data_IF_204836249772
#
_entry.id   IF_204836249772
#
_cell.length_a   1.000
_cell.length_b   1.000
_cell.length_c   1.000
_cell.angle_alpha   90.00
_cell.angle_beta   90.00
_cell.angle_gamma   90.00
#
_symmetry.space_group_name_H-M   'P 1'
#
loop_
_entity.id
_entity.type
_entity.pdbx_description
1 polymer ?
#
# COMPACT_ATOMS: atom_id res chain seq x y z
N UNK A 1 -35.44 -23.23 -2.04
CA UNK A 1 -34.09 -23.07 -2.48
C UNK A 1 -33.13 -22.59 -1.45
N UNK A 2 -31.94 -23.07 -0.69
CA UNK A 2 -30.81 -22.37 -0.18
C UNK A 2 -30.44 -21.52 -0.74
N UNK A 3 -30.26 -20.48 -0.36
CA UNK A 3 -29.22 -19.68 -0.52
C UNK A 3 -27.83 -19.97 -0.98
N UNK A 4 -27.76 -19.59 -1.89
CA UNK A 4 -25.61 -19.86 -2.19
C UNK A 4 -24.71 -19.32 -1.40
N UNK A 5 -24.16 -20.06 -0.32
CA UNK A 5 -23.10 -19.01 0.07
C UNK A 5 -22.17 -17.98 -0.62
N UNK A 6 -22.81 -17.34 -0.02
CA UNK A 6 -22.21 -16.17 -0.40
C UNK A 6 -20.09 -16.32 -0.17
N UNK A 7 -19.26 -16.49 -1.47
CA UNK A 7 -18.20 -16.22 -1.19
C UNK A 7 -17.77 -15.04 0.30
N UNK A 8 -17.67 -16.04 1.19
CA UNK A 8 -17.25 -15.18 2.78
C UNK A 8 -15.42 -14.73 2.74
N UNK A 9 -14.97 -13.73 2.02
CA UNK A 9 -13.35 -13.63 1.52
C UNK A 9 -13.19 -12.49 1.03
N UNK A 10 -12.06 -11.94 0.98
CA UNK A 10 -11.17 -11.14 0.51
C UNK A 10 -11.70 -10.93 -0.99
N UNK A 11 -12.31 -10.35 -1.76
CA UNK A 11 -12.31 -10.71 -3.61
C UNK A 11 -10.78 -10.21 -3.72
N UNK A 12 -10.52 -11.21 -4.85
CA UNK A 12 -9.19 -10.60 -5.61
C UNK A 12 -9.02 -10.14 -6.64
N UNK A 13 -7.87 -9.24 -6.42
CA UNK A 13 -7.79 -8.29 -7.99
C UNK A 13 -7.87 -8.76 -8.68
N UNK A 14 -8.17 -8.03 -10.11
CA UNK A 14 -7.65 -8.15 -11.60
C UNK A 14 -6.32 -8.14 -11.86
N UNK A 15 -5.63 -9.08 -12.11
CA UNK A 15 -4.33 -8.54 -12.29
C UNK A 15 -3.87 -7.55 -13.43
N UNK A 16 -4.67 -7.08 -14.40
CA UNK A 16 -4.50 -6.41 -15.59
C UNK A 16 -5.28 -4.86 -14.73
N UNK A 17 -5.80 -4.36 -14.19
CA UNK A 17 -6.40 -3.20 -13.25
C UNK A 17 -5.27 -2.22 -13.06
N UNK A 18 -5.08 -1.13 -14.19
CA UNK A 18 -4.51 -0.20 -14.61
C UNK A 18 -4.10 0.98 -12.99
N UNK A 19 -5.23 1.06 -12.17
CA UNK A 19 -5.48 1.49 -11.63
C UNK A 19 -4.79 1.10 -10.18
N UNK A 20 -4.78 -0.23 -9.79
CA UNK A 20 -3.97 -1.24 -9.19
C UNK A 20 -2.58 -1.69 -9.35
N UNK A 21 -1.84 -1.24 -10.75
CA UNK A 21 -0.79 -1.55 -10.77
C UNK A 21 0.16 -1.39 -9.68
N UNK A 22 0.13 -0.07 -9.22
CA UNK A 22 1.59 0.30 -8.23
C UNK A 22 1.07 -0.69 -6.95
N UNK A 23 -0.04 -0.53 -6.77
CA UNK A 23 0.09 -1.92 -5.65
C UNK A 23 0.42 -3.13 -5.80
N UNK A 24 0.27 -3.75 -6.49
CA UNK A 24 0.66 -5.46 -7.51
C UNK A 24 2.17 -5.05 -7.57
N UNK A 25 2.36 -4.11 -7.89
CA UNK A 25 4.09 -3.65 -7.81
C UNK A 25 4.98 -3.74 -6.59
N UNK A 26 3.95 -3.29 -6.09
CA UNK A 26 4.86 -2.83 -4.50
C UNK A 26 4.84 -3.94 -3.55
N UNK A 27 3.33 -4.60 -3.75
CA UNK A 27 3.28 -6.07 -3.22
C UNK A 27 4.32 -6.99 -3.49
N UNK A 28 4.44 -6.95 -5.48
CA UNK A 28 5.54 -8.38 -5.87
C UNK A 28 6.92 -7.97 -5.27
N UNK A 29 7.56 -6.56 -5.32
CA UNK A 29 8.77 -6.05 -4.68
C UNK A 29 8.96 -6.51 -2.98
N UNK A 30 7.61 -6.15 -1.95
CA UNK A 30 7.64 -6.84 -0.99
C UNK A 30 7.92 -8.30 -0.78
N UNK A 31 8.05 -9.13 -1.71
CA UNK A 31 7.88 -10.72 -1.76
C UNK A 31 9.11 -11.14 -2.70
N UNK A 32 9.34 -9.93 -3.42
CA UNK A 32 10.56 -11.13 -4.52
C UNK A 32 11.90 -10.38 -4.11
N UNK A 33 12.15 -8.96 -3.76
CA UNK A 33 13.80 -7.88 -3.41
C UNK A 33 12.87 -7.31 -1.94
N UNK A 34 12.57 -8.01 -0.80
CA UNK A 34 12.57 -7.37 0.71
C UNK A 34 13.81 -6.78 1.00
N UNK A 35 15.17 -7.54 0.43
CA UNK A 35 16.05 -7.60 0.70
C UNK A 35 16.71 -5.52 0.60
N UNK A 36 16.10 -4.82 -0.68
CA UNK A 36 16.01 -3.84 -1.46
C UNK A 36 15.68 -2.70 -0.15
N UNK A 37 14.93 -3.17 0.57
CA UNK A 37 14.03 -1.82 1.33
C UNK A 37 14.81 -1.60 2.17
N UNK A 38 14.37 0.15 2.64
CA UNK A 38 14.84 0.90 3.53
C UNK A 38 14.08 0.28 4.82
N UNK A 39 14.77 0.63 6.17
CA UNK A 39 14.20 -0.19 7.62
C UNK A 39 12.95 0.45 7.43
N UNK A 40 11.72 -0.47 8.13
CA UNK A 40 10.19 -0.25 8.24
C UNK A 40 9.64 0.08 6.72
N UNK A 41 9.95 -0.66 6.01
CA UNK A 41 9.46 -0.46 4.52
C UNK A 41 9.41 0.76 4.27
N UNK A 42 10.11 1.83 4.45
CA UNK A 42 10.34 3.47 3.69
C UNK A 42 9.27 3.79 4.77
N UNK A 43 8.21 3.74 5.86
CA UNK A 43 7.40 3.87 6.17
C UNK A 43 5.51 3.63 5.51
N UNK A 44 5.59 2.52 4.62
CA UNK A 44 4.33 1.72 4.39
C UNK A 44 3.71 1.25 5.48
N UNK A 45 2.77 1.41 5.01
CA UNK A 45 1.10 1.04 5.93
C UNK A 45 0.35 0.34 5.20
N UNK A 46 -0.37 -0.24 5.83
CA UNK A 46 -1.49 -0.85 5.36
C UNK A 46 -2.36 -0.09 4.83
N UNK A 47 -2.79 1.19 4.90
CA UNK A 47 -3.67 2.10 4.59
C UNK A 47 -3.13 2.70 3.07
N UNK A 48 -2.04 2.49 2.48
CA UNK A 48 -1.71 2.71 1.66
C UNK A 48 -1.47 1.77 0.50
N UNK A 49 -2.41 0.71 0.42
CA UNK A 49 -3.10 -0.13 -0.22
C UNK A 49 -4.20 -0.11 -0.40
N UNK A 50 -5.00 0.43 -0.83
CA UNK A 50 -6.68 0.33 -1.60
C UNK A 50 -7.37 -1.03 -1.31
N UNK A 51 -6.13 -2.03 -2.32
CA UNK A 51 -7.24 -3.21 -2.22
C UNK A 51 -6.90 -4.34 -1.07
N UNK A 52 -8.25 -4.44 -0.52
CA UNK A 52 -8.00 -5.07 0.58
C UNK A 52 -7.19 -6.50 0.53
N UNK A 53 -7.06 -7.08 -0.18
CA UNK A 53 -5.76 -8.16 -0.93
C UNK A 53 -4.68 -7.89 -0.76
N UNK A 54 -3.92 -6.67 -1.34
CA UNK A 54 -2.93 -6.26 -1.07
C UNK A 54 -2.50 -5.71 0.28
N UNK A 55 -3.34 -4.91 0.91
CA UNK A 55 -3.49 -4.50 2.11
C UNK A 55 -2.82 -6.28 2.98
N UNK A 56 -3.57 -7.14 2.98
CA UNK A 56 -3.41 -8.27 3.99
C UNK A 56 -2.00 -8.85 3.18
N UNK A 57 -1.64 -8.85 2.05
CA UNK A 57 -0.27 -9.32 2.01
C UNK A 57 0.98 -8.24 2.74
N UNK A 58 0.66 -6.93 2.54
CA UNK A 58 1.30 -6.16 3.36
C UNK A 58 1.72 -6.51 4.80
N UNK A 59 0.57 -6.60 5.13
CA UNK A 59 0.61 -6.95 6.90
C UNK A 59 0.89 -8.30 7.06
N UNK A 60 0.58 -9.23 6.40
CA UNK A 60 1.64 -10.78 6.00
C UNK A 60 3.16 -10.10 6.30
N UNK A 61 3.75 -9.55 5.45
CA UNK A 61 4.93 -8.87 5.23
C UNK A 61 5.47 -8.67 6.77
N UNK A 62 4.76 -8.04 6.99
CA UNK A 62 4.87 -6.91 8.63
C UNK A 62 4.94 -8.27 9.98
N UNK A 63 3.89 -9.09 9.53
CA UNK A 63 4.05 -10.31 10.62
C UNK A 63 5.32 -10.92 10.50
N UNK A 64 5.28 -11.42 9.42
CA UNK A 64 6.44 -12.66 9.09
C UNK A 64 7.99 -12.11 9.46
N UNK A 65 8.13 -10.69 9.57
CA UNK A 65 9.58 -10.13 10.10
C UNK A 65 9.37 -9.86 11.62
N UNK A 66 8.28 -9.78 12.00
CA UNK A 66 8.09 -9.58 13.44
C UNK A 66 8.40 -10.98 14.04
N UNK A 67 8.07 -11.87 13.34
CA UNK A 67 8.13 -13.44 14.08
C UNK A 67 9.64 -13.89 13.65
N UNK A 68 10.02 -13.43 12.61
CA UNK A 68 11.78 -14.05 12.65
C UNK A 68 12.51 -15.09 12.85
N UNK A 69 10.96 -15.87 12.26
CA UNK A 69 11.25 -18.11 12.31
C UNK A 69 11.97 -18.29 10.94
N UNK A 70 12.20 -19.47 11.56
CA UNK A 70 12.90 -20.34 10.01
C UNK A 70 12.26 -20.47 8.68
N UNK A 71 12.71 -20.56 7.76
CA UNK A 71 12.26 -20.60 6.48
C UNK A 71 12.25 -19.85 5.78
N UNK A 72 11.91 -20.00 3.95
CA UNK A 72 11.93 -18.90 2.62
C UNK A 72 11.18 -18.24 3.08
N UNK A 73 11.41 -16.84 2.84
CA UNK A 73 10.53 -15.81 2.92
C UNK A 73 9.19 -15.40 2.30
N UNK A 74 9.27 -16.74 1.31
CA UNK A 74 7.86 -16.59 0.49
C UNK A 74 6.88 -17.15 1.52
N UNK A 75 7.48 -18.16 1.35
CA UNK A 75 6.67 -19.16 2.71
C UNK A 75 6.31 -18.58 4.04
N UNK A 76 7.04 -17.93 4.31
CA UNK A 76 6.75 -17.50 5.47
C UNK A 76 6.07 -16.26 5.65
N UNK A 77 6.12 -15.38 4.40
CA UNK A 77 5.01 -14.39 4.15
C UNK A 77 3.37 -15.25 4.27
N UNK A 78 3.38 -16.03 3.43
CA UNK A 78 2.08 -17.01 3.15
C UNK A 78 1.51 -17.61 3.80
N UNK A 79 2.32 -18.05 5.39
CA UNK A 79 2.17 -18.67 6.21
C UNK A 79 1.39 -17.48 7.36
N UNK A 80 1.89 -16.27 7.51
CA UNK A 80 1.77 -15.12 8.44
C UNK A 80 -0.24 -14.79 7.72
N UNK A 81 -0.05 -15.04 6.53
CA UNK A 81 -1.76 -14.78 6.07
C UNK A 81 -2.73 -15.64 6.52
N UNK A 82 -3.65 -15.10 7.41
CA UNK A 82 -5.10 -15.92 7.54
C UNK A 82 -5.73 -16.05 6.47
N UNK A 83 -6.08 -15.68 5.41
CA UNK A 83 -7.16 -15.83 4.24
C UNK A 83 -6.45 -16.58 3.30
N UNK A 84 -6.83 -17.61 2.86
CA UNK A 84 -6.68 -18.84 1.86
C UNK A 84 -6.73 -18.33 0.33
N UNK A 85 -7.26 -17.62 0.08
CA UNK A 85 -6.96 -16.56 -1.20
C UNK A 85 -6.01 -16.11 -1.50
N UNK A 86 -5.61 -15.07 -0.59
CA UNK A 86 -4.40 -14.29 0.17
C UNK A 86 -2.90 -14.63 -0.01
N UNK A 87 -3.10 -16.05 0.51
CA UNK A 87 -1.67 -16.85 0.52
C UNK A 87 -1.72 -17.54 -1.23
N UNK A 88 -2.70 -17.49 -1.83
CA UNK A 88 -2.34 -18.23 -3.20
C UNK A 88 -2.06 -17.35 -3.92
N UNK A 89 -2.46 -15.82 -3.27
CA UNK A 89 -1.93 -14.53 -4.00
C UNK A 89 -0.28 -14.24 -3.90
N UNK A 90 0.07 -14.19 -2.76
CA UNK A 90 1.68 -14.29 -2.20
C UNK A 90 2.47 -15.31 -2.95
N UNK A 91 1.98 -16.60 -3.54
CA UNK A 91 2.46 -17.39 -4.26
C UNK A 91 2.55 -17.01 -5.24
N UNK A 92 1.67 -16.44 -5.97
CA UNK A 92 1.60 -15.98 -7.61
C UNK A 92 2.27 -14.64 -7.75
N UNK A 93 2.12 -13.60 -6.60
CA UNK A 93 3.04 -12.76 -7.00
C UNK A 93 4.84 -12.61 -6.87
N UNK A 94 4.84 -13.78 -5.96
CA UNK A 94 6.16 -14.25 -5.98
C UNK A 94 6.89 -14.64 -7.23
N UNK A 95 6.69 -14.90 -8.01
CA UNK A 95 6.95 -15.59 -9.29
C UNK A 95 6.59 -15.03 -10.79
N UNK A 96 5.58 -14.14 -10.78
CA UNK A 96 5.37 -12.88 -11.71
C UNK A 96 6.21 -11.83 -12.13
N UNK A 97 6.21 -11.92 -13.11
CA UNK A 97 7.66 -10.96 -13.28
C UNK A 97 7.41 -8.88 -13.12
N UNK A 98 8.41 -8.71 -12.81
CA UNK A 98 8.03 -7.09 -12.51
C UNK A 98 8.42 -6.66 -13.82
N UNK A 99 7.95 -4.93 -14.17
CA UNK A 99 7.69 -4.28 -15.45
C UNK A 99 9.22 -3.59 -15.01
N UNK A 100 10.01 -4.43 -15.37
CA UNK A 100 11.87 -3.97 -15.27
C UNK A 100 12.74 -4.83 -16.30
N UNK A 101 13.54 -4.70 -16.77
CA UNK A 101 15.02 -5.17 -17.46
C UNK A 101 16.07 -5.57 -15.98
N UNK A 102 16.29 -6.82 -15.92
CA UNK A 102 17.21 -6.82 -14.97
C UNK A 102 16.69 -7.20 -13.35
N UNK A 103 17.37 -7.03 -12.33
CA UNK A 103 17.04 -6.90 -10.66
C UNK A 103 16.87 -5.37 -10.25
N UNK A 104 15.65 -5.59 -9.48
CA UNK A 104 15.26 -4.63 -9.08
C UNK A 104 16.83 -4.29 -7.79
N UNK A 105 16.59 -2.49 -7.86
CA UNK A 105 17.49 -2.39 -6.38
C UNK A 105 16.54 -1.36 -6.29
N UNK A 106 17.68 -1.14 -5.10
CA UNK A 106 17.04 0.06 -3.80
C UNK A 106 16.26 1.46 -4.59
N UNK A 107 16.79 2.10 -5.41
CA UNK A 107 16.01 3.00 -6.03
C UNK A 107 14.81 2.75 -6.86
N UNK A 108 14.68 1.82 -7.23
CA UNK A 108 13.36 1.20 -7.83
C UNK A 108 12.14 0.91 -6.86
N UNK A 109 12.67 0.37 -6.02
CA UNK A 109 11.87 -0.15 -4.23
C UNK A 109 11.68 1.16 -4.20
N UNK A 110 12.48 2.23 -3.57
CA UNK A 110 11.99 3.98 -3.15
C UNK A 110 11.09 4.72 -3.70
N UNK A 111 11.13 4.38 -5.44
CA UNK A 111 10.35 5.19 -6.40
C UNK A 111 9.28 4.60 -6.10
N UNK A 112 8.87 3.26 -6.01
CA UNK A 112 7.81 2.50 -5.93
C UNK A 112 7.32 2.80 -4.96
N UNK A 113 7.47 2.75 -3.34
CA UNK A 113 7.42 3.35 -2.52
C UNK A 113 6.44 4.49 -2.21
N UNK A 114 7.27 5.50 -2.74
CA UNK A 114 7.33 6.58 -2.82
C UNK A 114 6.03 7.06 -3.54
N UNK A 115 5.91 6.74 -4.56
CA UNK A 115 4.25 6.58 -5.58
C UNK A 115 3.29 6.12 -4.85
N UNK A 116 3.68 5.11 -4.20
CA UNK A 116 2.30 4.29 -3.33
C UNK A 116 1.61 5.73 -2.13
N UNK A 117 2.74 6.17 -1.68
CA UNK A 117 2.66 6.71 -0.72
C UNK A 117 2.23 8.14 -0.92
N UNK A 118 2.62 8.75 -2.29
CA UNK A 118 1.95 9.59 -3.09
C UNK A 118 0.49 9.62 -3.34
N UNK A 119 0.10 8.59 -3.42
CA UNK A 119 -1.72 8.42 -4.14
C UNK A 119 -1.85 8.18 -2.72
N UNK A 120 -1.60 7.62 -1.75
CA UNK A 120 -2.53 8.12 -0.61
C UNK A 120 -2.27 9.72 0.52
N UNK A 121 -1.44 10.15 -0.05
CA UNK A 121 -1.41 11.45 0.13
C UNK A 121 -2.22 12.31 -0.39
N UNK A 122 -2.42 12.32 -1.66
CA UNK A 122 -3.33 12.86 -2.83
C UNK A 122 -4.80 12.45 -2.53
N UNK A 123 -4.80 11.46 -1.64
CA UNK A 123 -6.50 11.48 -1.26
C UNK A 123 -6.98 12.11 -0.71
N UNK A 124 -5.69 11.97 0.69
CA UNK A 124 -6.08 12.65 1.81
C UNK A 124 -6.46 14.49 1.20
N UNK A 125 -5.61 15.08 0.64
CA UNK A 125 -5.75 16.06 0.32
C UNK A 125 -7.03 16.53 -0.28
N UNK A 126 -7.58 15.81 -1.15
CA UNK A 126 -8.70 15.82 -1.77
C UNK A 126 -9.74 15.63 -0.94
N UNK A 127 -9.58 14.96 0.03
CA UNK A 127 -10.36 14.82 1.33
C UNK A 127 -10.62 15.90 2.39
N UNK A 128 -9.66 16.23 2.61
CA UNK A 128 -9.25 17.67 3.72
C UNK A 128 -9.87 19.04 2.58
N UNK A 129 -9.43 19.01 1.28
CA UNK A 129 -10.35 19.95 0.76
C UNK A 129 -11.93 20.11 0.73
N UNK A 130 -12.13 18.69 0.36
CA UNK A 130 -13.88 18.57 0.48
C UNK A 130 -14.08 19.20 1.74
N UNK A 131 -13.96 18.98 2.81
CA UNK A 131 -14.34 18.86 4.46
C UNK A 131 -14.17 20.75 4.27
N UNK A 132 -12.71 21.33 3.87
CA UNK A 132 -12.44 22.78 3.88
C UNK A 132 -14.16 23.68 3.73
N UNK A 133 -14.07 23.27 2.08
CA UNK A 133 -14.98 23.76 1.79
C UNK A 133 -16.64 23.77 2.05
N UNK A 134 -16.79 22.57 3.17
CA UNK A 134 -18.24 22.59 3.76
C UNK A 134 -18.25 23.11 5.01
N UNK A 135 -16.84 23.77 5.75
CA UNK A 135 -16.85 24.16 6.61
C UNK A 135 -16.67 25.88 7.12
N UNK A 136 -17.83 26.27 7.46
CA UNK A 136 -17.85 27.81 7.65
C UNK A 136 -16.76 28.18 8.69
N UNK A 137 -15.54 29.05 7.74
CA UNK A 137 -14.52 29.66 8.76
C UNK A 137 -14.61 30.73 10.10
N UNK A 138 -15.89 31.34 10.00
CA UNK A 138 -16.28 31.94 10.80
C UNK A 138 -16.78 31.28 12.14
N UNK A 139 -17.90 30.45 11.82
CA UNK A 139 -18.45 29.72 12.72
C UNK A 139 -17.91 28.34 13.68
N UNK A 140 -16.80 27.77 12.48
CA UNK A 140 -15.91 26.84 13.12
C UNK A 140 -14.72 27.43 12.68
N UNK A 141 -13.82 28.43 13.20
CA UNK A 141 -12.93 29.15 12.99
C UNK A 141 -11.49 27.74 13.49
N UNK A 142 -11.70 27.72 14.63
CA UNK A 142 -10.74 26.52 15.23
C UNK A 142 -10.06 25.42 14.21
N UNK A 143 -11.49 24.85 14.13
CA UNK A 143 -11.69 23.70 13.37
C UNK A 143 -11.18 23.89 11.50
N UNK A 144 -11.46 25.48 11.04
CA UNK A 144 -11.01 25.62 9.75
C UNK A 144 -9.26 25.79 10.11
N UNK A 145 -8.99 26.21 10.50
CA UNK A 145 -7.50 26.35 10.66
C UNK A 145 -6.68 25.62 11.45
N UNK A 146 -7.18 24.67 11.80
CA UNK A 146 -6.73 22.89 12.03
C UNK A 146 -6.10 22.32 10.64
N UNK A 147 -7.51 22.20 10.07
CA UNK A 147 -7.47 21.04 8.30
C UNK A 147 -6.84 21.87 7.86
N UNK A 148 -6.50 23.74 7.88
CA UNK A 148 -5.92 24.32 7.02
C UNK A 148 -4.24 23.92 6.93
N UNK A 149 -4.06 24.21 8.08
CA UNK A 149 -2.38 23.83 8.95
C UNK A 149 -2.50 22.22 8.38
N UNK A 150 -2.52 21.34 8.63
CA UNK A 150 -2.66 20.20 7.87
C UNK A 150 -2.77 19.71 6.50
N UNK A 151 -3.55 20.40 5.79
CA UNK A 151 -3.26 20.76 4.56
C UNK A 151 -1.87 21.36 3.74
N UNK A 152 -1.35 22.43 4.74
CA UNK A 152 0.26 22.76 4.49
C UNK A 152 0.71 21.66 4.91
N UNK A 153 0.52 20.93 5.73
CA UNK A 153 1.82 19.54 6.11
C UNK A 153 1.61 18.44 4.76
N UNK A 154 0.39 18.69 4.07
CA UNK A 154 0.28 17.29 3.43
C UNK A 154 0.45 17.48 1.94
N UNK A 155 0.59 18.82 1.87
CA UNK A 155 0.73 19.46 0.08
C UNK A 155 2.91 19.81 0.01
N UNK A 156 3.34 19.64 1.66
CA UNK A 156 4.81 19.96 1.29
C UNK A 156 5.17 17.85 1.55
N UNK A 157 4.55 17.27 1.96
CA UNK A 157 4.45 15.93 1.49
C UNK A 157 4.44 15.38 0.66
N UNK A 158 3.68 16.02 0.07
CA UNK A 158 3.51 15.75 -1.49
C UNK A 158 4.15 15.82 -2.22
N UNK A 159 5.16 17.23 -1.98
CA UNK A 159 6.17 17.75 -3.19
C UNK A 159 7.54 16.44 -2.76
N UNK A 160 7.69 16.63 -1.30
CA UNK A 160 9.07 15.65 -0.93
C UNK A 160 8.73 13.97 -1.88
N UNK A 161 7.62 13.91 -1.86
CA UNK A 161 7.38 12.08 -2.47
C UNK A 161 7.23 11.93 -4.01
N UNK A 162 6.86 13.42 -4.79
CA UNK A 162 6.58 13.37 -6.31
C UNK A 162 8.27 13.59 -6.26
N UNK A 163 9.18 13.97 -5.47
CA UNK A 163 10.48 13.84 -6.27
C UNK A 163 10.95 12.50 -5.69
N UNK A 164 10.65 11.98 -4.73
CA UNK A 164 11.42 9.93 -4.66
C UNK A 164 10.69 9.00 -5.66
N UNK A 165 9.23 9.77 -6.01
CA UNK A 165 8.73 9.03 -7.09
C UNK A 165 9.26 8.67 -8.38
N UNK A 166 10.48 9.25 -8.76
CA UNK A 166 10.67 9.79 -10.29
C UNK A 166 11.84 8.92 -10.21
#
# INVERSE_FOLDING_TARGET
>A
ARPDPQPSGIPMPDPRDRHLALERESAQLLIQAPEQFPEHWDGLSPTDFTHPAYAAVFTGVEKAVADDGPGEWTQRVSDAVEDERVRSLVVALSVEPLPLQGVPDGRFVVAHTAGLQLLTVMRSIATLKSRLQRTNPVQAQQKYNAMFSELVVLEARRKALLTRSI
#
